data_IF_792331831573
#
_entry.id   IF_792331831573
#
_cell.length_a   1.000
_cell.length_b   1.000
_cell.length_c   1.000
_cell.angle_alpha   90.00
_cell.angle_beta   90.00
_cell.angle_gamma   90.00
#
_symmetry.space_group_name_H-M   'P 1'
#
loop_
_entity.id
_entity.type
_entity.pdbx_description
1 polymer ?
#
# COMPACT_ATOMS: atom_id res chain seq x y z
N UNK A 1 14.22 18.88 12.33
CA UNK A 1 13.14 17.53 13.07
C UNK A 1 13.21 16.81 11.66
N UNK A 2 13.63 15.94 11.42
CA UNK A 2 13.94 14.81 10.15
C UNK A 2 13.33 13.18 10.71
N UNK A 3 12.59 13.41 11.42
CA UNK A 3 12.15 11.80 11.88
C UNK A 3 10.96 11.12 11.21
N UNK A 4 10.10 11.86 10.27
CA UNK A 4 8.71 11.63 9.58
C UNK A 4 9.05 11.31 8.45
N UNK A 5 10.33 11.74 7.14
CA UNK A 5 10.47 11.43 6.13
C UNK A 5 10.60 9.53 5.80
N UNK A 6 11.31 8.72 7.12
CA UNK A 6 11.39 7.29 7.02
C UNK A 6 10.28 6.29 7.22
N UNK A 7 9.57 7.50 7.71
CA UNK A 7 7.99 6.62 7.61
C UNK A 7 7.29 6.10 6.68
N UNK A 8 7.47 7.41 6.43
CA UNK A 8 6.28 7.76 4.68
C UNK A 8 6.98 6.78 3.69
N UNK A 9 8.27 6.95 3.51
CA UNK A 9 8.87 6.03 2.75
C UNK A 9 9.07 4.80 2.92
N UNK A 10 8.98 3.72 3.87
CA UNK A 10 8.31 2.65 3.97
C UNK A 10 7.48 2.31 3.92
N UNK A 11 6.36 3.09 3.83
CA UNK A 11 5.13 2.65 3.59
C UNK A 11 4.98 2.80 2.34
N UNK A 12 5.32 3.90 1.84
CA UNK A 12 5.52 3.76 0.15
C UNK A 12 6.21 2.51 -0.69
N UNK A 13 7.46 2.56 -0.05
CA UNK A 13 8.01 0.91 -0.70
C UNK A 13 6.64 -0.30 -0.13
N UNK A 14 6.64 -0.32 1.00
CA UNK A 14 5.27 -1.89 0.96
C UNK A 14 4.27 -1.48 -0.02
N UNK A 15 3.71 -0.38 -0.27
CA UNK A 15 2.56 -0.15 -1.10
C UNK A 15 3.08 -0.68 -2.61
N UNK A 16 4.13 0.20 -2.86
CA UNK A 16 4.74 -0.82 -4.30
C UNK A 16 5.24 -2.07 -4.18
N UNK A 17 5.90 -2.93 -3.14
CA UNK A 17 6.02 -4.55 -3.32
C UNK A 17 4.48 -5.18 -3.14
N UNK A 18 3.50 -4.77 -2.45
CA UNK A 18 2.43 -4.86 -1.98
C UNK A 18 1.71 -5.06 -3.61
N UNK A 19 1.44 -3.80 -4.43
CA UNK A 19 1.35 -4.01 -5.79
C UNK A 19 1.63 -4.98 -6.53
N UNK A 20 2.56 -5.01 -6.68
CA UNK A 20 3.66 -5.62 -7.32
C UNK A 20 3.58 -7.72 -7.45
N UNK A 21 3.41 -7.86 -5.73
CA UNK A 21 2.88 -9.04 -5.62
C UNK A 21 1.19 -9.44 -6.07
N UNK A 22 0.28 -8.40 -6.14
CA UNK A 22 -0.80 -8.55 -6.57
C UNK A 22 -1.20 -8.97 -7.86
N UNK A 23 -0.51 -7.88 -8.43
CA UNK A 23 -0.06 -8.00 -10.01
C UNK A 23 0.36 -9.68 -10.69
N UNK A 24 1.27 -10.06 -9.59
CA UNK A 24 1.77 -11.25 -10.08
C UNK A 24 0.96 -12.54 -9.79
N UNK A 25 0.24 -12.19 -8.63
CA UNK A 25 -0.81 -13.22 -8.51
C UNK A 25 -2.59 -12.92 -9.33
N UNK A 26 -2.17 -12.03 -9.77
CA UNK A 26 -3.53 -11.84 -10.78
C UNK A 26 -3.06 -12.42 -12.15
N UNK A 27 -1.68 -12.45 -12.10
CA UNK A 27 -1.17 -12.87 -13.74
C UNK A 27 -1.52 -14.72 -13.83
N UNK A 28 -0.98 -15.17 -12.58
CA UNK A 28 -1.37 -16.34 -12.47
C UNK A 28 -2.47 -17.15 -11.91
N UNK A 29 -3.65 -16.11 -11.06
CA UNK A 29 -4.73 -16.58 -10.70
C UNK A 29 -6.00 -16.02 -11.33
N UNK A 30 -5.54 -14.91 -12.13
CA UNK A 30 -6.78 -14.00 -12.04
C UNK A 30 -7.04 -13.13 -11.01
N UNK A 31 -7.89 -11.91 -12.18
CA UNK A 31 -7.80 -10.76 -11.21
C UNK A 31 -9.24 -11.09 -10.02
N UNK A 32 -9.66 -12.13 -10.31
CA UNK A 32 -11.04 -12.51 -9.17
C UNK A 32 -10.96 -13.38 -8.79
N UNK A 33 -9.61 -13.83 -8.55
CA UNK A 33 -9.24 -14.84 -7.47
C UNK A 33 -9.08 -14.30 -5.45
N UNK A 34 -9.82 -15.11 -5.32
CA UNK A 34 -9.81 -14.75 -3.39
C UNK A 34 -8.39 -14.26 -2.82
N UNK A 35 -7.13 -14.94 -3.61
CA UNK A 35 -5.82 -14.52 -3.24
C UNK A 35 -5.59 -13.14 -3.87
N UNK A 36 -5.83 -13.00 -5.25
CA UNK A 36 -5.81 -11.45 -6.10
C UNK A 36 -6.21 -10.61 -5.26
N UNK A 37 -7.98 -11.01 -4.82
CA UNK A 37 -8.34 -9.59 -3.78
C UNK A 37 -8.15 -9.72 -2.70
N UNK A 38 -7.76 -10.48 -1.84
CA UNK A 38 -7.32 -10.42 -0.97
C UNK A 38 -5.74 -9.18 -0.30
N UNK A 39 -4.99 -9.75 -1.21
CA UNK A 39 -3.89 -9.06 -2.05
C UNK A 39 -4.13 -7.34 -2.15
N UNK A 40 -5.41 -7.02 -3.38
CA UNK A 40 -6.08 -6.00 -3.25
C UNK A 40 -6.44 -5.27 -1.89
N UNK A 41 -7.15 -5.69 -1.18
CA UNK A 41 -7.84 -5.46 0.16
C UNK A 41 -6.52 -4.94 1.24
N UNK A 42 -5.43 -5.69 1.41
CA UNK A 42 -4.78 -5.37 2.03
C UNK A 42 -3.77 -3.67 1.56
N UNK A 43 -3.27 -4.23 -0.18
CA UNK A 43 -3.19 -2.86 -0.35
C UNK A 43 -4.30 -1.56 -0.46
N UNK A 44 -5.10 -1.70 -0.42
CA UNK A 44 -6.24 -0.62 0.07
C UNK A 44 -6.16 -0.06 1.07
N UNK A 45 -5.64 -0.89 2.46
CA UNK A 45 -5.56 -0.11 3.90
C UNK A 45 -4.36 0.47 3.85
N UNK A 46 -3.03 -0.37 3.41
CA UNK A 46 -1.88 0.54 3.43
C UNK A 46 -2.04 1.87 2.48
N UNK A 47 -2.66 1.96 1.39
CA UNK A 47 -2.93 3.18 0.70
C UNK A 47 -3.92 3.84 1.77
N UNK A 48 -4.65 3.82 2.11
CA UNK A 48 -5.46 4.74 3.34
C UNK A 48 -4.91 5.28 4.28
N UNK A 49 -3.90 4.34 5.25
CA UNK A 49 -2.81 4.66 5.73
C UNK A 49 -1.69 5.31 5.43
N UNK A 50 -1.27 5.42 4.37
CA UNK A 50 -0.34 6.17 4.24
C UNK A 50 -0.91 7.56 3.60
N UNK A 51 -2.43 7.41 3.02
CA UNK A 51 -2.94 9.26 2.67
C UNK A 51 -3.24 9.71 3.99
N UNK A 52 -3.62 8.82 5.10
CA UNK A 52 -4.20 9.41 6.35
C UNK A 52 -2.64 9.99 7.03
N UNK A 53 -1.64 9.47 7.24
CA UNK A 53 -0.66 10.16 7.63
C UNK A 53 0.47 11.52 6.97
N UNK A 54 -0.12 11.45 5.00
CA UNK A 54 -0.02 12.58 4.81
C UNK A 54 -0.74 13.91 4.85
N UNK A 55 -2.25 13.78 5.23
CA UNK A 55 -3.31 14.32 5.66
C UNK A 55 -2.82 15.37 6.74
N UNK A 56 -2.69 13.91 8.13
CA UNK A 56 -2.01 14.97 9.22
C UNK A 56 -0.97 15.45 9.44
N UNK A 57 -0.39 15.28 8.47
CA UNK A 57 0.66 16.60 8.00
C UNK A 57 0.61 17.94 7.13
N UNK A 58 -0.67 17.82 6.49
CA UNK A 58 -1.31 18.89 6.09
C UNK A 58 -2.35 19.99 6.76
N UNK A 59 -1.97 19.49 8.06
CA UNK A 59 -3.23 19.98 9.00
C UNK A 59 -2.63 21.22 10.07
N UNK A 60 -1.09 21.95 9.78
CA UNK A 60 -0.48 22.38 10.40
C UNK A 60 0.08 23.72 9.80
#
# INVERSE_FOLDING_TARGET
>A
MSFIFGTQENLLKKIKQKREQMLEIAEIYGIGNEKTLKYSQELDILIVKYQRLKNDHAKF
#
